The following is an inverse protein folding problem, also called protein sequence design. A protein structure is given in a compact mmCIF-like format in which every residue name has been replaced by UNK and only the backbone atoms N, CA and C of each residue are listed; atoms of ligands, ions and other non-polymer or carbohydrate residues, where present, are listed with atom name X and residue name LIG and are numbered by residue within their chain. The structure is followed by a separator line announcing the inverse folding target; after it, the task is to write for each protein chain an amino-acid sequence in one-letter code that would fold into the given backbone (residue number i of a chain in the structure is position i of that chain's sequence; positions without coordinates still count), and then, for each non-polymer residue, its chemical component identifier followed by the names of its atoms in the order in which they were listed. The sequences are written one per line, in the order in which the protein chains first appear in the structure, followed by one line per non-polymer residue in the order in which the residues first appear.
data_IF_546383289217
#
_entry.id   IF_546383289217
#
_cell.length_a   1.000
_cell.length_b   1.000
_cell.length_c   1.000
_cell.angle_alpha   90.00
_cell.angle_beta   90.00
_cell.angle_gamma   90.00
#
_symmetry.space_group_name_H-M   'P 1'
#
loop_
_entity.id
_entity.type
_entity.pdbx_description
1 polymer ?
#
# COMPACT_ATOMS: atom_id res chain seq x y z
N UNK A 1 -27.20 -10.47 -42.75
CA UNK A 1 -27.20 -11.07 -41.20
C UNK A 1 -26.46 -10.32 -39.58
N UNK A 2 -27.37 -9.70 -39.18
CA UNK A 2 -27.59 -9.05 -38.19
C UNK A 2 -26.90 -10.36 -36.98
N UNK A 3 -25.74 -9.49 -36.42
CA UNK A 3 -25.41 -10.65 -35.54
C UNK A 3 -26.24 -10.69 -34.22
N UNK A 4 -27.14 -11.94 -34.30
CA UNK A 4 -27.78 -11.84 -32.48
C UNK A 4 -26.94 -11.14 -31.53
N UNK A 5 -27.16 -10.08 -31.51
CA UNK A 5 -26.38 -9.28 -29.81
C UNK A 5 -26.51 -10.58 -28.69
N UNK A 6 -25.26 -10.95 -28.60
CA UNK A 6 -24.93 -11.87 -27.24
C UNK A 6 -26.03 -11.37 -25.80
N UNK A 7 -26.63 -11.66 -25.20
CA UNK A 7 -27.55 -11.34 -24.05
C UNK A 7 -27.12 -11.94 -22.86
N UNK A 8 -26.96 -11.10 -21.88
CA UNK A 8 -27.04 -11.77 -20.67
C UNK A 8 -27.98 -11.22 -19.97
N UNK A 9 -28.20 -12.38 -19.09
CA UNK A 9 -29.21 -12.61 -18.08
C UNK A 9 -28.97 -12.25 -16.99
N UNK A 10 -29.77 -11.15 -15.91
CA UNK A 10 -29.52 -11.08 -14.78
C UNK A 10 -30.43 -11.27 -13.80
N UNK A 11 -30.57 -12.59 -13.43
CA UNK A 11 -31.92 -13.15 -12.84
C UNK A 11 -31.50 -11.65 -11.53
N UNK A 12 -32.95 -11.80 -10.87
CA UNK A 12 -32.95 -10.82 -9.24
C UNK A 12 -34.35 -11.41 -8.92
N UNK A 13 -34.45 -10.95 -7.19
CA UNK A 13 -36.00 -10.91 -6.87
C UNK A 13 -35.99 -9.30 -6.23
N UNK A 14 -37.36 -9.28 -6.00
CA UNK A 14 -37.35 -7.93 -5.26
C UNK A 14 -39.50 -7.83 -4.67
N UNK A 15 -39.81 -6.70 -4.57
CA UNK A 15 -41.00 -7.18 -4.36
C UNK A 15 -42.29 -7.07 -5.51
N UNK A 16 -41.96 -7.47 -6.21
CA UNK A 16 -42.83 -7.68 -7.88
C UNK A 16 -42.34 -9.19 -8.08
N UNK A 17 -41.85 -9.71 -7.06
CA UNK A 17 -41.47 -11.52 -7.30
C UNK A 17 -39.83 -11.67 -8.29
N UNK A 18 -39.60 -12.52 -8.90
CA UNK A 18 -38.31 -12.84 -9.82
C UNK A 18 -38.31 -12.44 -11.06
N UNK A 19 -37.79 -11.42 -10.99
CA UNK A 19 -37.77 -10.97 -12.69
C UNK A 19 -36.26 -11.54 -13.30
N UNK A 20 -35.70 -10.99 -14.73
CA UNK A 20 -34.96 -10.92 -15.40
C UNK A 20 -34.35 -9.85 -15.76
N UNK A 21 -33.30 -9.11 -15.72
CA UNK A 21 -32.77 -8.08 -16.68
C UNK A 21 -32.03 -8.82 -17.73
N UNK A 22 -32.19 -8.44 -19.19
CA UNK A 22 -31.72 -8.91 -20.48
C UNK A 22 -30.63 -8.03 -20.78
N UNK A 23 -29.32 -7.80 -20.48
CA UNK A 23 -28.26 -6.44 -21.18
C UNK A 23 -27.75 -7.19 -22.19
N UNK A 24 -27.34 -6.14 -22.81
CA UNK A 24 -26.22 -6.83 -24.17
C UNK A 24 -25.04 -7.18 -23.87
N UNK A 25 -24.00 -7.76 -24.10
CA UNK A 25 -23.31 -8.84 -23.57
C UNK A 25 -22.17 -7.71 -23.78
N UNK A 26 -22.01 -6.40 -25.23
CA UNK A 26 -21.06 -5.31 -25.32
C UNK A 26 -21.50 -4.01 -24.50
N UNK A 27 -23.08 -4.25 -23.83
CA UNK A 27 -23.18 -2.75 -22.97
C UNK A 27 -21.65 -2.56 -21.87
N UNK A 28 -21.67 -1.13 -21.76
CA UNK A 28 -20.37 -0.26 -20.55
C UNK A 28 -21.64 0.00 -19.78
N UNK A 29 -23.10 -0.17 -19.35
CA UNK A 29 -23.33 0.06 -17.85
C UNK A 29 -24.99 -1.13 -17.72
N UNK A 30 -24.76 -1.10 -16.75
CA UNK A 30 -26.15 -2.08 -15.80
C UNK A 30 -26.45 -0.93 -14.72
N UNK A 31 -27.77 -0.68 -15.32
CA UNK A 31 -28.37 0.40 -14.43
C UNK A 31 -29.78 -0.64 -13.57
N UNK A 32 -29.84 -0.82 -12.68
CA UNK A 32 -31.24 -1.65 -11.71
C UNK A 32 -30.98 -0.54 -10.32
N UNK A 33 -30.77 0.73 -10.46
CA UNK A 33 -31.41 1.66 -9.24
C UNK A 33 -32.36 1.48 -8.84
N UNK A 34 -32.98 1.66 -7.57
CA UNK A 34 -34.24 1.45 -7.00
C UNK A 34 -35.18 0.87 -7.57
N UNK A 35 -34.75 -0.56 -7.66
CA UNK A 35 -35.42 -1.31 -8.32
C UNK A 35 -35.91 -2.46 -7.04
N UNK A 36 -36.33 -2.02 -5.66
CA UNK A 36 -35.93 -3.18 -4.59
C UNK A 36 -35.84 -4.11 -4.61
N UNK A 37 -34.88 -4.36 -5.24
CA UNK A 37 -33.82 -5.76 -5.42
C UNK A 37 -33.61 -6.36 -4.11
N UNK A 38 -33.99 -7.81 -3.69
CA UNK A 38 -33.44 -7.95 -2.58
C UNK A 38 -32.49 -9.03 -2.33
N UNK A 39 -32.23 -9.68 -3.72
CA UNK A 39 -31.12 -10.59 -4.44
C UNK A 39 -31.03 -10.58 -5.88
N UNK A 40 -29.94 -10.55 -5.95
CA UNK A 40 -29.30 -10.65 -7.46
C UNK A 40 -28.24 -11.61 -8.23
N UNK A 41 -28.44 -12.55 -8.93
CA UNK A 41 -27.34 -12.72 -9.53
C UNK A 41 -26.28 -12.48 -10.56
N UNK A 42 -25.30 -12.04 -10.44
CA UNK A 42 -24.47 -11.78 -11.08
C UNK A 42 -23.45 -12.25 -11.67
N UNK A 43 -23.33 -13.72 -11.78
CA UNK A 43 -22.42 -14.74 -12.36
C UNK A 43 -22.22 -14.66 -14.27
N UNK A 44 -23.54 -14.32 -14.86
CA UNK A 44 -23.49 -14.29 -16.35
C UNK A 44 -22.68 -12.66 -16.98
N UNK A 45 -22.43 -11.44 -15.62
CA UNK A 45 -21.86 -10.51 -15.87
C UNK A 45 -20.59 -10.57 -16.32
N UNK A 46 -19.67 -11.56 -15.73
CA UNK A 46 -18.48 -11.61 -15.96
C UNK A 46 -17.83 -12.36 -17.53
N UNK A 47 -18.95 -12.35 -18.14
CA UNK A 47 -19.11 -11.85 -19.96
C UNK A 47 -18.43 -10.96 -20.59
N UNK A 48 -19.00 -10.26 -19.93
CA UNK A 48 -19.29 -8.00 -20.34
C UNK A 48 -17.82 -7.88 -20.24
N UNK A 49 -17.13 -7.68 -20.90
CA UNK A 49 -15.56 -7.15 -20.96
C UNK A 49 -15.57 -5.59 -21.40
N UNK A 50 -16.61 -5.47 -21.59
CA UNK A 50 -17.01 -3.72 -21.57
C UNK A 50 -17.87 -3.20 -20.79
N UNK A 51 -18.00 -3.46 -19.53
CA UNK A 51 -19.03 -3.01 -18.35
C UNK A 51 -17.87 -2.06 -17.86
N UNK A 52 -18.38 -0.55 -18.13
CA UNK A 52 -17.60 0.12 -17.29
C UNK A 52 -18.68 0.92 -15.59
N UNK A 53 -19.78 0.76 -16.00
CA UNK A 53 -20.77 1.19 -14.59
C UNK A 53 -21.32 -0.14 -14.01
N UNK A 54 -21.62 -0.60 -12.68
CA UNK A 54 -22.72 -1.43 -12.19
C UNK A 54 -23.62 -0.22 -11.26
N UNK A 55 -24.67 0.14 -11.48
CA UNK A 55 -25.72 0.81 -10.52
C UNK A 55 -26.26 -0.42 -10.18
N UNK A 56 -26.55 -0.84 -8.85
CA UNK A 56 -27.30 -1.40 -7.81
C UNK A 56 -27.81 -0.71 -6.62
N UNK A 57 -27.79 0.89 -6.53
CA UNK A 57 -28.06 1.58 -5.43
C UNK A 57 -29.51 1.90 -5.30
N UNK A 58 -29.79 2.20 -3.72
CA UNK A 58 -31.01 2.03 -3.47
C UNK A 58 -31.98 1.07 -3.84
N UNK A 59 -31.47 -0.01 -3.46
CA UNK A 59 -31.90 -1.97 -3.63
C UNK A 59 -32.31 -2.07 -2.19
N UNK A 60 -32.40 -3.44 -1.49
CA UNK A 60 -32.86 -3.76 -0.44
C UNK A 60 -31.76 -5.04 -0.38
N UNK A 61 -30.74 -5.37 -0.94
CA UNK A 61 -29.94 -6.00 -0.44
C UNK A 61 -29.33 -6.21 0.62
N UNK A 62 -29.41 -7.27 1.65
CA UNK A 62 -28.50 -7.23 2.62
C UNK A 62 -27.34 -8.70 2.68
N UNK A 63 -27.08 -9.21 1.10
CA UNK A 63 -25.85 -9.64 0.68
C UNK A 63 -25.98 -9.05 -1.30
N UNK A 64 -24.45 -9.56 -1.80
CA UNK A 64 -24.20 -9.29 -2.91
C UNK A 64 -22.88 -10.07 -3.47
N UNK A 65 -22.94 -11.02 -4.12
CA UNK A 65 -21.65 -12.00 -4.43
C UNK A 65 -21.13 -10.67 -6.01
N UNK A 66 -20.18 -10.51 -5.90
CA UNK A 66 -19.65 -9.45 -6.93
C UNK A 66 -18.83 -10.62 -7.93
N UNK A 67 -18.20 -11.99 -7.61
CA UNK A 67 -18.03 -12.87 -8.47
C UNK A 67 -18.06 -12.44 -9.72
N UNK A 68 -19.12 -12.37 -10.26
CA UNK A 68 -19.00 -12.04 -11.78
C UNK A 68 -18.53 -10.74 -12.04
N UNK A 69 -18.12 -9.96 -11.00
CA UNK A 69 -17.66 -8.89 -12.01
C UNK A 69 -15.94 -9.10 -11.89
N UNK A 70 -15.20 -9.85 -11.82
CA UNK A 70 -13.92 -10.30 -12.01
C UNK A 70 -13.49 -10.42 -13.17
N UNK A 71 -14.51 -10.79 -14.25
CA UNK A 71 -14.19 -10.43 -15.63
C UNK A 71 -14.36 -9.10 -16.42
N UNK A 72 -14.34 -7.78 -15.63
CA UNK A 72 -15.17 -6.76 -16.26
C UNK A 72 -13.77 -6.33 -15.74
N UNK A 73 -12.26 -5.92 -16.63
CA UNK A 73 -11.50 -5.54 -16.29
C UNK A 73 -11.56 -3.70 -16.48
N UNK A 74 -12.37 -3.48 -17.78
CA UNK A 74 -12.45 -2.04 -17.93
C UNK A 74 -14.13 -1.34 -16.51
N UNK A 75 -14.34 -2.26 -15.64
CA UNK A 75 -15.23 -1.89 -14.34
C UNK A 75 -14.42 -0.39 -14.21
N UNK A 76 -15.22 1.05 -13.52
CA UNK A 76 -15.04 2.24 -13.35
C UNK A 76 -15.94 2.52 -12.20
N UNK A 77 -17.45 2.33 -11.95
CA UNK A 77 -17.68 2.80 -11.20
C UNK A 77 -18.60 1.41 -10.73
N UNK A 78 -18.64 1.34 -9.08
CA UNK A 78 -19.51 0.38 -8.95
C UNK A 78 -20.52 1.31 -7.57
N UNK A 79 -22.24 1.32 -7.84
CA UNK A 79 -22.25 2.04 -6.63
C UNK A 79 -23.29 0.75 -6.04
N UNK A 80 -23.04 1.30 -4.69
CA UNK A 80 -23.94 -0.27 -4.04
C UNK A 80 -24.91 0.76 -2.64
N UNK A 81 -24.79 1.74 -2.62
CA UNK A 81 -25.16 2.67 -1.48
C UNK A 81 -26.45 2.66 -1.25
N UNK A 82 -27.28 3.40 -0.12
CA UNK A 82 -28.59 2.83 0.11
C UNK A 82 -29.23 1.26 -0.02
N UNK A 83 -28.33 0.16 0.54
CA UNK A 83 -28.80 -1.08 1.00
C UNK A 83 -29.15 -1.45 1.83
N UNK A 84 -28.94 -2.70 2.34
CA UNK A 84 -29.25 -3.24 4.08
C UNK A 84 -27.93 -3.85 4.00
N UNK A 85 -26.56 -3.92 3.46
CA UNK A 85 -25.21 -4.63 3.12
C UNK A 85 -24.92 -5.16 4.31
N UNK A 86 -24.57 -6.07 5.36
CA UNK A 86 -23.97 -6.42 6.38
C UNK A 86 -22.35 -6.70 6.11
N UNK A 87 -21.68 -7.18 4.94
CA UNK A 87 -20.56 -7.59 4.18
C UNK A 87 -20.62 -7.33 3.46
N UNK A 88 -19.36 -6.96 2.30
CA UNK A 88 -19.60 -7.24 1.04
C UNK A 88 -17.72 -7.88 0.95
N UNK A 89 -17.79 -8.57 -0.12
CA UNK A 89 -16.43 -9.31 -0.50
C UNK A 89 -15.89 -8.30 -1.84
N UNK A 90 -14.87 -6.98 -1.14
CA UNK A 90 -14.43 -6.72 -2.52
C UNK A 90 -13.67 -7.46 -3.53
N UNK A 91 -12.90 -8.24 -3.38
CA UNK A 91 -11.55 -9.07 -4.01
C UNK A 91 -11.85 -9.22 -6.10
N UNK A 92 -13.45 -9.61 -6.21
CA UNK A 92 -13.30 -9.38 -7.46
C UNK A 92 -13.28 -8.03 -8.35
N UNK A 93 -13.29 -6.78 -7.82
CA UNK A 93 -13.05 -5.46 -8.12
C UNK A 93 -11.31 -5.21 -8.16
N UNK A 94 -10.21 -6.12 -8.36
CA UNK A 94 -9.28 -5.94 -8.09
C UNK A 94 -8.43 -5.85 -9.79
N UNK A 95 -9.19 -6.79 -10.17
CA UNK A 95 -9.03 -6.74 -11.46
C UNK A 95 -8.82 -5.16 -12.57
N UNK A 96 -10.07 -4.49 -12.38
CA UNK A 96 -10.34 -3.38 -12.86
C UNK A 96 -8.58 -2.53 -13.05
N UNK A 97 -8.60 -1.77 -14.32
CA UNK A 97 -7.40 -1.17 -14.43
C UNK A 97 -7.66 0.17 -14.52
N UNK A 98 -8.41 0.90 -14.86
CA UNK A 98 -8.38 1.94 -14.49
C UNK A 98 -10.00 2.86 -13.41
N UNK A 99 -9.86 1.98 -12.62
CA UNK A 99 -11.36 2.35 -12.09
C UNK A 99 -11.34 3.77 -11.10
N UNK A 100 -12.55 4.29 -11.17
CA UNK A 100 -12.62 5.67 -10.59
C UNK A 100 -13.37 5.52 -9.40
N UNK A 101 -14.31 4.97 -8.69
CA UNK A 101 -15.17 5.17 -7.54
C UNK A 101 -16.05 4.26 -7.43
N UNK A 102 -16.21 3.34 -5.87
CA UNK A 102 -17.03 2.62 -5.40
C UNK A 102 -17.55 3.21 -4.27
N UNK A 103 -18.67 3.01 -4.14
CA UNK A 103 -19.58 3.34 -3.31
C UNK A 103 -20.21 2.70 -2.44
N UNK A 104 -19.86 2.36 -1.17
CA UNK A 104 -20.67 1.41 -0.02
C UNK A 104 -21.85 2.14 0.76
N UNK A 105 -21.61 3.72 0.77
CA UNK A 105 -22.26 4.57 2.15
C UNK A 105 -23.62 3.94 1.94
N UNK A 106 -24.20 4.63 3.35
CA UNK A 106 -25.71 4.07 3.72
C UNK A 106 -26.21 2.09 3.51
N UNK A 107 -25.25 2.13 4.44
CA UNK A 107 -25.30 0.27 4.34
C UNK A 107 -25.12 0.12 6.13
N UNK A 108 -25.07 -1.21 6.05
CA UNK A 108 -24.84 -1.71 7.44
C UNK A 108 -23.56 -2.16 7.87
N UNK A 109 -22.58 -1.61 7.26
CA UNK A 109 -21.12 -2.73 7.18
C UNK A 109 -20.42 -2.14 8.38
N UNK A 110 -19.94 -2.91 9.16
CA UNK A 110 -19.39 -2.10 10.87
C UNK A 110 -17.63 -2.13 10.29
N UNK A 111 -17.54 -3.04 9.39
CA UNK A 111 -15.87 -3.66 9.14
C UNK A 111 -15.52 -3.89 7.53
N UNK A 112 -14.55 -3.50 6.82
CA UNK A 112 -14.02 -3.76 5.88
C UNK A 112 -12.58 -3.65 5.14
N UNK A 113 -12.67 -5.18 4.29
CA UNK A 113 -10.97 -4.81 3.71
C UNK A 113 -11.05 -4.32 2.30
N UNK A 114 -10.40 -3.44 2.58
CA UNK A 114 -10.59 -2.30 1.49
C UNK A 114 -8.83 -2.66 0.41
N UNK A 115 -8.29 -3.72 1.08
CA UNK A 115 -7.11 -4.28 0.16
C UNK A 115 -7.55 -4.19 -1.50
N UNK A 116 -8.77 -4.72 -1.63
CA UNK A 116 -8.86 -4.78 -3.65
C UNK A 116 -9.07 -4.14 -4.20
N UNK A 117 -9.03 -2.78 -3.42
CA UNK A 117 -9.81 -2.20 -3.99
C UNK A 117 -8.74 -0.82 -3.59
N UNK A 118 -7.38 -0.88 -3.39
CA UNK A 118 -6.23 0.12 -3.00
C UNK A 118 -5.79 1.36 -4.17
N UNK A 119 -6.16 0.29 -5.59
CA UNK A 119 -5.82 1.05 -6.25
C UNK A 119 -7.05 2.04 -7.11
N UNK A 120 -8.40 1.88 -6.34
CA UNK A 120 -9.41 2.62 -6.80
C UNK A 120 -9.30 4.48 -6.44
N UNK A 121 -9.44 4.74 -7.48
CA UNK A 121 -9.26 6.70 -7.13
C UNK A 121 -10.17 6.89 -5.86
N UNK A 122 -11.50 6.87 -6.10
CA UNK A 122 -12.02 6.90 -4.50
C UNK A 122 -12.99 5.90 -4.34
N UNK A 123 -13.00 5.48 -3.05
CA UNK A 123 -13.69 4.83 -2.11
C UNK A 123 -14.67 5.61 -1.24
N UNK A 124 -16.55 5.25 -1.30
CA UNK A 124 -16.97 6.39 -0.54
C UNK A 124 -18.16 4.82 0.62
N UNK A 125 -17.93 5.71 1.77
CA UNK A 125 -18.30 5.02 2.93
C UNK A 125 -19.33 5.78 3.91
N UNK A 126 -20.02 5.32 5.12
CA UNK A 126 -19.70 5.63 5.70
C UNK A 126 -18.97 6.20 7.05
N UNK A 127 -19.50 7.39 8.01
CA UNK A 127 -18.26 8.11 8.68
C UNK A 127 -18.08 6.91 10.06
N UNK A 128 -16.85 6.72 10.04
CA UNK A 128 -17.00 6.10 11.40
C UNK A 128 -16.28 4.21 11.08
N UNK A 129 -16.71 3.45 9.58
CA UNK A 129 -16.29 2.92 8.96
C UNK A 129 -14.98 2.22 9.58
N UNK A 130 -14.77 0.98 10.33
CA UNK A 130 -13.62 0.29 10.42
C UNK A 130 -13.03 -0.01 9.18
N UNK A 131 -11.95 0.16 8.62
CA UNK A 131 -11.26 -0.41 7.18
C UNK A 131 -9.71 -0.84 7.55
N UNK A 132 -9.83 -2.18 7.05
CA UNK A 132 -8.38 -2.51 6.95
C UNK A 132 -7.82 -2.74 5.63
N UNK A 133 -6.56 -2.48 5.71
CA UNK A 133 -5.35 -3.06 4.40
C UNK A 133 -4.67 -4.17 4.65
N UNK A 134 -3.91 -4.84 3.46
CA UNK A 134 -3.07 -6.17 4.07
C UNK A 134 -1.84 -5.31 4.36
N UNK A 135 -0.67 -5.95 5.04
CA UNK A 135 0.71 -5.33 5.48
C UNK A 135 1.44 -5.20 4.42
N UNK A 136 1.02 -5.52 2.62
CA UNK A 136 2.22 -5.14 1.98
C UNK A 136 1.57 -3.84 1.25
N UNK A 137 0.48 -3.17 1.96
CA UNK A 137 0.12 -2.12 1.63
C UNK A 137 0.49 -0.77 2.51
N UNK A 138 1.42 -1.47 3.41
CA UNK A 138 1.63 -0.37 4.66
C UNK A 138 1.76 0.65 4.57
N UNK A 139 2.97 0.73 3.63
CA UNK A 139 3.97 1.81 3.44
C UNK A 139 3.11 2.78 1.96
N UNK A 140 2.53 2.38 1.47
CA UNK A 140 1.99 2.89 0.54
C UNK A 140 1.26 3.89 0.19
N UNK A 141 2.24 4.99 -0.09
CA UNK A 141 1.58 6.64 0.13
C UNK A 141 -0.26 6.68 -0.19
N UNK A 142 -0.78 6.61 -1.63
CA UNK A 142 -1.83 6.59 -2.19
C UNK A 142 -3.16 5.94 -0.59
N UNK A 143 -2.77 5.15 -0.11
CA UNK A 143 -3.32 4.66 1.40
C UNK A 143 -3.17 5.48 2.60
N UNK A 144 -1.85 5.56 2.81
CA UNK A 144 -1.54 6.73 3.77
C UNK A 144 -2.16 8.15 3.57
N UNK A 145 -2.32 8.75 2.41
CA UNK A 145 -3.05 9.80 2.40
C UNK A 145 -4.68 9.81 1.78
N UNK A 146 -5.61 8.70 2.10
CA UNK A 146 -6.49 8.78 1.35
C UNK A 146 -7.51 9.38 2.17
N UNK A 147 -8.34 10.19 1.76
CA UNK A 147 -9.28 10.87 2.12
C UNK A 147 -10.70 10.31 1.59
N UNK A 148 -11.53 10.06 2.82
CA UNK A 148 -12.85 9.81 1.88
C UNK A 148 -13.72 10.81 1.36
N UNK A 149 -14.41 10.22 0.36
CA UNK A 149 -15.33 11.64 0.02
C UNK A 149 -16.79 11.38 0.81
N UNK A 150 -17.12 11.95 1.53
CA UNK A 150 -18.64 12.16 2.22
C UNK A 150 -19.60 12.07 0.96
N UNK A 151 -20.67 11.50 0.74
CA UNK A 151 -21.48 11.59 -0.26
C UNK A 151 -22.29 12.75 -0.07
N UNK A 152 -22.48 12.69 1.53
CA UNK A 152 -24.11 13.63 1.83
C UNK A 152 -23.51 15.44 2.22
N UNK A 153 -22.03 15.08 2.36
CA UNK A 153 -21.24 16.69 2.28
C UNK A 153 -20.63 17.22 1.65
N UNK A 154 -20.38 15.79 0.35
CA UNK A 154 -18.90 16.29 -0.32
C UNK A 154 -17.85 16.64 0.28
N UNK A 155 -17.25 16.56 1.43
CA UNK A 155 -16.26 16.94 1.94
C UNK A 155 -15.06 16.08 2.08
N UNK A 156 -13.99 15.82 2.15
CA UNK A 156 -13.06 14.80 2.46
C UNK A 156 -12.68 14.83 4.39
N UNK A 157 -13.43 13.46 4.35
CA UNK A 157 -13.09 13.19 5.63
C UNK A 157 -11.99 12.15 5.94
N UNK A 158 -11.09 11.90 6.74
CA UNK A 158 -10.24 11.18 6.85
C UNK A 158 -10.93 9.83 7.26
N UNK A 159 -10.28 8.84 6.63
CA UNK A 159 -11.22 7.47 6.83
C UNK A 159 -10.34 7.48 8.71
N UNK A 160 -11.03 6.99 9.60
CA UNK A 160 -11.50 7.48 10.81
C UNK A 160 -10.75 6.13 11.70
N UNK A 161 -10.85 4.75 11.28
CA UNK A 161 -10.01 3.77 11.61
C UNK A 161 -9.30 2.82 10.57
N UNK A 162 -7.93 3.08 10.36
CA UNK A 162 -7.27 2.06 9.26
C UNK A 162 -6.88 1.45 10.28
N UNK A 163 -6.87 -0.07 10.07
CA UNK A 163 -5.93 -1.17 10.49
C UNK A 163 -5.19 -2.17 9.36
N UNK A 164 -4.69 -2.87 10.07
CA UNK A 164 -3.78 -4.13 9.00
C UNK A 164 -4.37 -5.44 9.10
N UNK A 165 -4.60 -6.02 8.25
CA UNK A 165 -4.83 -7.31 8.26
C UNK A 165 -3.51 -8.20 9.11
N UNK A 166 -3.78 -9.51 10.12
CA UNK A 166 -2.78 -9.96 10.71
C UNK A 166 -2.64 -11.07 10.19
N UNK A 167 -1.60 -11.57 9.47
CA UNK A 167 -0.98 -12.24 8.24
C UNK A 167 -1.70 -13.67 8.89
N UNK A 168 -0.93 -13.87 10.20
CA UNK A 168 -0.81 -15.36 11.08
C UNK A 168 -2.16 -15.64 10.99
N UNK A 169 -2.94 -14.56 11.95
CA UNK A 169 -4.73 -15.01 11.97
C UNK A 169 -5.43 -15.28 10.67
N UNK A 170 -5.00 -14.71 9.28
CA UNK A 170 -5.92 -15.19 8.15
C UNK A 170 -4.93 -16.14 7.81
N UNK A 171 -3.89 -16.94 8.03
CA UNK A 171 -3.21 -18.21 7.56
C UNK A 171 -3.90 -19.46 8.35
N UNK A 172 -4.28 -19.17 9.75
CA UNK A 172 -4.48 -20.02 10.33
C UNK A 172 -6.32 -20.25 10.16
N UNK A 173 -7.12 -19.39 9.44
CA UNK A 173 -8.23 -19.06 9.13
C UNK A 173 -8.59 -19.77 8.09
N UNK A 174 -7.22 -19.15 6.90
CA UNK A 174 -7.90 -19.09 5.39
C UNK A 174 -6.72 -20.02 4.35
N UNK A 175 -5.61 -20.38 5.21
CA UNK A 175 -4.89 -21.10 4.54
C UNK A 175 -3.34 -19.99 4.37
N UNK A 176 -2.21 -20.40 3.60
CA UNK A 176 -1.09 -19.55 3.27
C UNK A 176 -1.87 -19.28 1.68
N UNK A 177 -1.82 -20.41 1.03
CA UNK A 177 -2.84 -20.08 -0.49
C UNK A 177 -3.54 -18.87 -0.80
N UNK A 178 -4.56 -18.17 0.16
CA UNK A 178 -5.24 -17.54 0.40
C UNK A 178 -4.27 -16.08 0.64
N UNK A 179 -3.41 -15.99 1.17
CA UNK A 179 -2.46 -14.83 1.59
C UNK A 179 -1.77 -15.14 0.34
N UNK A 180 -1.06 -15.72 -0.52
CA UNK A 180 -0.43 -15.82 -1.51
C UNK A 180 -1.37 -15.00 -2.48
N UNK A 181 -2.71 -15.23 -2.94
CA UNK A 181 -3.13 -15.12 -4.27
C UNK A 181 -3.64 -13.49 -3.82
N UNK A 182 -3.58 -13.09 -2.65
CA UNK A 182 -4.09 -11.62 -2.21
C UNK A 182 -2.27 -10.56 -2.33
N UNK A 183 -1.47 -11.46 -2.40
CA UNK A 183 -0.13 -10.62 -2.24
C UNK A 183 0.08 -10.28 -3.65
N UNK A 184 -0.29 -11.69 -4.19
CA UNK A 184 0.08 -11.48 -5.86
C UNK A 184 -0.71 -10.58 -6.43
N UNK A 185 -2.14 -10.30 -5.78
CA UNK A 185 -3.08 -9.73 -7.26
C UNK A 185 -2.74 -8.67 -7.08
N UNK A 186 -2.29 -8.03 -5.44
CA UNK A 186 -1.95 -6.42 -5.12
C UNK A 186 -0.91 -6.29 -5.75
N UNK A 187 0.77 -7.38 -6.10
CA UNK A 187 1.65 -6.81 -6.15
C UNK A 187 1.44 -6.21 -8.29
N UNK A 188 0.19 -7.07 -8.83
CA UNK A 188 0.43 -6.74 -10.29
C UNK A 188 -0.48 -5.26 -10.07
N UNK A 189 -0.19 -4.72 -9.23
CA UNK A 189 -1.33 -3.77 -9.52
C UNK A 189 0.21 -2.58 -9.03
N UNK A 190 1.06 -3.02 -8.44
CA UNK A 190 2.13 -2.02 -7.68
C UNK A 190 3.09 -1.57 -8.90
N UNK A 191 3.08 -0.19 -8.72
CA UNK A 191 4.00 0.36 -9.50
C UNK A 191 5.59 -0.12 -9.04
N UNK A 192 7.14 0.29 -9.66
CA UNK A 192 8.27 -0.02 -9.19
C UNK A 192 8.81 0.82 -8.49
N UNK A 193 8.22 2.15 -8.63
CA UNK A 193 8.76 3.38 -7.83
C UNK A 193 8.33 3.17 -6.27
N UNK A 194 7.38 1.95 -5.88
CA UNK A 194 6.71 1.70 -4.73
C UNK A 194 6.98 -0.14 -4.00
N UNK A 195 7.67 -0.59 -4.91
CA UNK A 195 8.38 -2.11 -4.79
C UNK A 195 8.92 -2.13 -3.45
N UNK A 196 10.23 -1.24 -2.59
CA UNK A 196 10.65 -0.67 -1.66
C UNK A 196 9.39 -1.07 -0.87
N UNK A 197 8.28 -0.25 -0.56
CA UNK A 197 7.08 0.05 0.08
C UNK A 197 6.51 -1.71 0.64
N UNK A 198 6.15 -2.15 -0.19
CA UNK A 198 5.44 -3.09 -0.89
C UNK A 198 6.17 -4.14 0.06
N UNK A 199 7.61 -4.48 -0.80
CA UNK A 199 8.63 -5.76 -0.10
C UNK A 199 8.30 -5.19 1.68
N UNK A 200 8.52 -4.27 2.25
CA UNK A 200 9.08 -4.00 3.33
C UNK A 200 7.65 -4.66 4.28
N UNK A 201 6.72 -3.98 3.92
CA UNK A 201 4.88 -4.26 4.20
C UNK A 201 4.69 -6.00 4.52
N UNK A 202 5.08 -6.72 2.79
CA UNK A 202 5.19 -7.87 3.04
C UNK A 202 5.97 -8.51 4.40
N UNK A 203 7.16 -8.01 4.34
CA UNK A 203 8.33 -8.84 5.07
C UNK A 203 7.71 -8.42 7.09
N UNK A 204 7.24 -7.45 7.25
CA UNK A 204 6.94 -6.85 8.19
C UNK A 204 5.36 -7.76 8.81
N UNK A 205 4.48 -8.14 7.96
CA UNK A 205 2.95 -8.71 7.82
C UNK A 205 3.63 -9.93 8.26
N UNK A 206 4.74 -11.12 7.29
CA UNK A 206 5.13 -11.98 7.90
C UNK A 206 5.83 -12.39 9.15
N UNK A 207 5.82 -11.22 9.68
CA UNK A 207 6.94 -11.38 10.89
C UNK A 207 8.45 -11.67 10.67
N UNK A 208 8.55 -11.06 10.01
CA UNK A 208 10.01 -10.67 9.01
C UNK A 208 10.79 -9.30 9.43
N UNK A 209 9.95 -8.17 10.21
CA UNK A 209 10.17 -6.92 9.96
C UNK A 209 11.79 -6.24 10.58
N UNK A 210 12.52 -7.31 10.89
CA UNK A 210 13.78 -6.85 11.14
C UNK A 210 14.82 -7.18 10.02
N UNK A 211 14.56 -7.99 8.68
CA UNK A 211 15.51 -7.51 7.63
C UNK A 211 14.95 -6.49 6.47
N UNK A 212 13.28 -6.54 6.20
CA UNK A 212 12.49 -5.60 5.43
C UNK A 212 13.05 -4.49 5.10
N UNK A 213 14.33 -4.88 4.34
CA UNK A 213 15.81 -3.21 3.80
C UNK A 213 16.33 -3.85 2.50
N UNK A 214 15.75 -5.04 1.49
CA UNK A 214 16.08 -5.22 0.54
C UNK A 214 15.43 -4.51 -0.58
N UNK A 215 16.58 -3.47 -1.32
CA UNK A 215 16.21 -2.46 -2.08
C UNK A 215 16.31 -3.05 -3.91
N UNK A 216 14.98 -4.11 -4.00
CA UNK A 216 15.42 -4.82 -5.09
C UNK A 216 13.88 -5.03 -5.60
N UNK A 217 13.82 -5.91 -7.02
CA UNK A 217 12.32 -6.60 -6.88
C UNK A 217 11.86 -7.05 -5.78
N UNK A 218 10.35 -7.07 -5.34
CA UNK A 218 10.19 -8.10 -4.21
C UNK A 218 9.96 -9.35 -4.44
N UNK A 219 9.46 -9.65 -5.57
CA UNK A 219 9.48 -11.08 -6.21
C UNK A 219 10.75 -11.92 -5.98
N UNK A 220 11.77 -11.34 -5.91
CA UNK A 220 13.43 -12.10 -5.67
C UNK A 220 13.34 -12.81 -4.81
N UNK A 221 12.93 -12.36 -3.59
CA UNK A 221 12.18 -12.71 -2.06
C UNK A 221 11.32 -13.61 -2.46
N UNK A 222 10.21 -12.98 -2.81
CA UNK A 222 9.01 -13.90 -2.72
C UNK A 222 8.58 -14.94 -3.13
N UNK A 223 9.47 -15.43 -4.37
CA UNK A 223 8.65 -15.89 -5.92
C UNK A 223 8.54 -17.28 -5.00
N UNK A 224 9.63 -17.71 -4.81
CA UNK A 224 10.21 -19.22 -4.26
C UNK A 224 9.01 -19.69 -2.74
N UNK A 225 9.00 -19.00 -2.11
CA UNK A 225 8.38 -19.15 -1.03
C UNK A 225 6.40 -18.97 -1.19
N UNK A 226 6.47 -18.14 -2.18
CA UNK A 226 4.87 -18.46 -2.54
C UNK A 226 4.59 -19.48 -3.37
N UNK A 227 5.42 -20.08 -3.71
CA UNK A 227 4.85 -21.58 -4.40
C UNK A 227 4.57 -22.61 -3.67
N UNK A 228 4.96 -22.52 -2.28
CA UNK A 228 5.57 -23.59 -1.51
C UNK A 228 4.01 -23.61 -0.39
N UNK A 229 3.08 -25.21 -0.47
CA UNK A 229 2.41 -25.00 0.04
C UNK A 229 1.72 -25.06 1.92
N UNK A 230 2.81 -25.25 2.83
CA UNK A 230 3.32 -25.35 3.92
C UNK A 230 3.59 -23.26 4.88
N UNK A 231 3.22 -22.90 4.96
CA UNK A 231 3.70 -21.25 5.78
C UNK A 231 5.01 -21.80 6.35
N UNK A 232 5.28 -22.58 6.75
CA UNK A 232 6.35 -22.80 7.64
C UNK A 232 7.44 -22.57 7.04
N UNK A 233 7.65 -23.72 5.90
CA UNK A 233 8.29 -23.64 5.03
C UNK A 233 8.58 -22.68 4.53
N UNK A 234 7.24 -22.10 3.71
CA UNK A 234 7.23 -20.57 2.93
C UNK A 234 7.94 -19.45 2.91
N UNK A 235 8.08 -19.37 4.67
CA UNK A 235 8.71 -18.51 5.21
C UNK A 235 9.98 -18.88 5.75
N UNK A 236 10.65 -19.81 6.18
CA UNK A 236 11.49 -19.93 6.20
C UNK A 236 12.59 -19.96 4.49
N UNK A 237 12.19 -20.22 3.60
CA UNK A 237 12.55 -19.96 1.95
C UNK A 237 12.52 -18.58 2.35
N UNK A 238 11.30 -17.48 2.37
CA UNK A 238 11.42 -15.97 1.72
C UNK A 238 12.67 -15.91 2.93
N UNK A 239 12.92 -16.25 4.20
CA UNK A 239 13.83 -15.43 5.42
C UNK A 239 15.18 -15.48 4.61
N UNK A 240 15.58 -16.93 4.77
CA UNK A 240 17.03 -17.12 3.44
C UNK A 240 17.61 -16.52 2.73
N UNK A 241 16.48 -16.57 1.24
CA UNK A 241 16.60 -15.71 0.75
C UNK A 241 16.74 -14.09 0.76
N UNK A 242 15.92 -13.46 1.62
CA UNK A 242 15.80 -12.45 1.80
C UNK A 242 17.74 -12.09 2.13
N UNK A 243 17.73 -12.82 3.04
CA UNK A 243 19.46 -12.74 3.92
C UNK A 243 20.32 -13.17 2.79
N UNK A 244 20.33 -13.51 1.79
CA UNK A 244 20.85 -13.82 1.04
C UNK A 244 21.10 -12.80 0.13
N UNK A 245 20.31 -12.28 -0.27
CA UNK A 245 19.78 -10.90 -1.35
C UNK A 245 20.53 -9.63 -0.71
N UNK A 246 19.97 -9.45 0.88
CA UNK A 246 20.78 -8.49 2.00
C UNK A 246 22.29 -8.15 1.82
N UNK A 247 22.66 -9.70 2.08
CA UNK A 247 24.16 -9.75 1.90
C UNK A 247 25.09 -8.97 0.89
N UNK A 248 24.48 -9.82 -0.53
CA UNK A 248 25.12 -9.01 -1.77
C UNK A 248 24.41 -7.48 -1.77
N UNK A 249 23.42 -7.24 -1.37
CA UNK A 249 22.62 -5.71 -1.37
C UNK A 249 24.36 -4.76 -0.52
N UNK A 250 24.36 -5.40 0.47
CA UNK A 250 25.53 -4.93 0.93
C UNK A 250 27.28 -4.88 0.80
N UNK A 251 27.22 -5.71 0.29
CA UNK A 251 28.45 -5.55 -0.68
C UNK A 251 28.93 -4.88 -1.64
N UNK A 252 27.70 -4.79 -2.88
CA UNK A 252 27.24 -3.39 -3.82
C UNK A 252 27.29 -2.06 -3.19
N UNK A 253 27.13 -2.28 -1.85
CA UNK A 253 27.02 -0.51 -1.10
C UNK A 253 25.34 -0.30 -1.18
N UNK A 254 24.44 -1.15 -0.88
CA UNK A 254 23.37 -0.41 -0.86
C UNK A 254 22.80 -0.48 0.52
N UNK A 255 21.96 -0.59 0.81
CA UNK A 255 21.45 0.35 2.09
C UNK A 255 21.03 -0.31 2.94
N UNK A 256 21.39 0.14 4.49
CA UNK A 256 21.39 -0.37 5.26
C UNK A 256 20.03 0.21 6.66
N UNK A 257 19.14 0.96 6.01
CA UNK A 257 18.80 1.85 7.13
C UNK A 257 17.53 1.16 7.90
N UNK A 258 16.93 0.05 7.59
CA UNK A 258 15.83 -0.13 8.21
C UNK A 258 15.96 -1.70 8.45
N UNK A 259 17.14 -2.39 8.76
CA UNK A 259 17.89 -3.53 9.26
C UNK A 259 17.95 -3.01 10.99
N UNK A 260 16.96 -3.91 10.93
CA UNK A 260 17.12 -4.29 12.97
C UNK A 260 18.02 -5.00 13.57
N UNK A 261 19.68 -4.61 13.64
CA UNK A 261 20.44 -5.74 14.27
C UNK A 261 19.91 -6.27 15.61
N UNK A 262 19.17 -5.13 16.40
CA UNK A 262 19.35 -5.94 17.68
C UNK A 262 18.49 -7.15 17.93
N UNK A 263 17.17 -7.31 16.56
CA UNK A 263 16.49 -8.42 16.60
C UNK A 263 16.80 -9.60 16.00
N UNK A 264 17.82 -9.09 14.93
CA UNK A 264 18.43 -9.81 13.80
C UNK A 264 19.52 -10.96 15.14
N UNK A 265 20.03 -10.19 15.78
CA UNK A 265 21.19 -10.96 16.81
C UNK A 265 20.19 -12.25 17.16
N UNK A 266 18.81 -12.72 17.26
CA UNK A 266 17.88 -13.57 17.30
C UNK A 266 17.90 -14.87 16.49
N UNK A 267 18.32 -14.02 15.31
CA UNK A 267 17.74 -15.03 14.05
C UNK A 267 18.72 -15.52 13.52
N UNK A 268 18.83 -16.36 12.46
CA UNK A 268 20.09 -16.83 11.28
C UNK A 268 20.85 -15.74 10.69
N UNK A 269 19.77 -14.22 10.54
CA UNK A 269 20.62 -13.03 10.11
C UNK A 269 21.63 -12.68 10.98
N UNK A 270 21.99 -12.77 11.75
CA UNK A 270 23.51 -12.35 12.79
C UNK A 270 24.29 -12.43 12.21
N UNK A 271 24.82 -13.12 11.01
CA UNK A 271 25.89 -13.55 10.54
C UNK A 271 26.31 -12.07 9.15
N UNK A 272 25.01 -11.04 9.21
CA UNK A 272 25.06 -10.04 8.79
C UNK A 272 25.59 -9.08 9.36
N UNK A 273 25.32 -9.26 10.84
CA UNK A 273 25.24 -7.71 11.89
C UNK A 273 26.83 -7.32 11.67
N UNK A 274 28.21 -7.75 11.65
CA UNK A 274 29.21 -7.25 11.52
C UNK A 274 29.26 -6.60 9.97
N UNK A 275 29.15 -6.57 8.90
CA UNK A 275 29.12 -6.55 7.71
C UNK A 275 28.27 -5.13 7.62
N UNK A 276 27.27 -5.47 8.91
CA UNK A 276 26.22 -4.08 8.72
C UNK A 276 26.53 -2.70 9.39
N UNK A 277 27.27 -2.91 10.11
CA UNK A 277 27.90 -2.04 11.39
C UNK A 277 29.02 -0.96 10.59
N UNK A 278 29.64 -2.09 9.77
CA UNK A 278 30.69 -1.40 8.71
C UNK A 278 30.78 -0.65 7.49
N UNK A 279 29.62 -1.00 6.95
CA UNK A 279 28.77 -0.60 6.26
C UNK A 279 27.74 0.48 6.45
N UNK A 280 27.83 0.52 7.47
CA UNK A 280 26.67 1.93 8.23
C UNK A 280 28.11 3.53 8.09
N UNK A 281 29.00 2.99 8.28
CA UNK A 281 29.89 3.87 8.42
C UNK A 281 30.71 4.36 7.50
N UNK A 282 30.28 3.35 6.53
CA UNK A 282 30.93 3.84 5.06
C UNK A 282 29.72 4.65 4.52
N UNK A 283 28.44 4.31 4.83
CA UNK A 283 27.03 4.89 4.58
C UNK A 283 27.31 6.59 4.99
N UNK A 284 28.01 6.98 5.88
CA UNK A 284 27.77 8.46 6.48
C UNK A 284 29.37 8.99 5.90
N UNK A 285 30.71 8.40 6.14
CA UNK A 285 31.65 8.88 5.49
C UNK A 285 31.58 9.50 4.06
N UNK A 286 30.90 8.04 3.05
CA UNK A 286 30.81 8.52 1.84
C UNK A 286 29.76 9.38 1.47
N UNK A 287 28.85 10.22 2.25
CA UNK A 287 28.11 10.81 1.59
C UNK A 287 28.20 12.24 1.97
N UNK A 288 28.19 12.62 1.02
CA UNK A 288 28.19 14.15 0.51
C UNK A 288 26.81 15.37 0.68
N UNK A 289 27.00 16.35 1.61
CA UNK A 289 25.59 16.84 1.97
C UNK A 289 25.52 18.42 1.30
N UNK A 290 24.72 18.51 0.52
CA UNK A 290 25.08 19.82 -0.43
C UNK A 290 24.42 20.82 0.05
N UNK A 291 25.10 21.92 0.36
CA UNK A 291 24.50 22.98 1.00
C UNK A 291 24.67 24.51 -0.25
N UNK A 292 23.44 25.23 0.39
CA UNK A 292 23.39 26.64 -0.60
C UNK A 292 24.04 27.39 0.65
N UNK A 293 23.72 28.96 0.40
CA UNK A 293 23.88 29.55 1.43
C UNK A 293 22.70 29.90 2.57
N UNK A 294 21.27 29.43 2.08
CA UNK A 294 20.61 29.42 3.04
C UNK A 294 20.09 27.77 3.13
N UNK A 295 20.21 26.88 2.52
CA UNK A 295 19.55 25.59 2.60
C UNK A 295 20.61 24.68 2.76
N UNK A 296 19.77 23.93 2.99
CA UNK A 296 20.41 22.30 3.07
C UNK A 296 20.12 21.10 2.69
N UNK A 297 20.25 20.47 1.99
CA UNK A 297 19.50 19.06 1.63
C UNK A 297 19.98 17.93 2.23
N UNK A 298 18.63 17.42 2.65
CA UNK A 298 18.83 16.11 3.83
C UNK A 298 18.94 14.93 3.42
N UNK A 299 18.17 14.66 2.12
CA UNK A 299 18.01 13.59 1.23
C UNK A 299 19.16 12.61 1.72
N UNK A 300 20.64 12.98 1.17
CA UNK A 300 21.68 12.27 1.51
C UNK A 300 22.00 11.68 2.61
N UNK A 301 21.52 12.25 3.72
CA UNK A 301 21.69 12.14 4.98
C UNK A 301 20.35 10.74 5.26
N UNK A 302 19.32 11.17 5.37
CA UNK A 302 18.44 10.59 5.60
C UNK A 302 17.93 9.07 4.53
N UNK A 303 19.19 8.48 3.61
CA UNK A 303 19.15 7.58 3.25
C UNK A 303 20.00 6.71 3.49
N UNK A 304 21.13 7.00 4.92
CA UNK A 304 22.26 6.34 5.82
C UNK A 304 21.34 5.97 7.13
N UNK A 305 21.92 4.92 7.52
CA UNK A 305 21.33 4.54 8.96
C UNK A 305 21.35 5.49 9.90
N UNK A 306 22.88 5.97 10.36
CA UNK A 306 23.32 7.14 11.49
C UNK A 306 22.36 8.13 10.65
N UNK A 307 22.50 9.01 9.62
CA UNK A 307 21.49 10.08 9.05
C UNK A 307 19.93 10.09 9.44
N UNK A 308 19.67 8.64 9.20
CA UNK A 308 18.08 8.43 9.48
C UNK A 308 17.97 8.35 10.40
N UNK A 309 18.47 7.98 11.43
CA UNK A 309 18.17 8.10 12.95
C UNK A 309 18.20 9.24 13.85
N UNK A 310 19.48 10.45 13.51
CA UNK A 310 19.72 11.19 14.04
C UNK A 310 18.89 12.26 13.61
N UNK A 311 18.39 12.36 12.26
CA UNK A 311 17.38 13.40 11.31
C UNK A 311 16.17 13.06 12.11
N UNK A 312 15.31 11.78 12.40
CA UNK A 312 14.31 11.12 12.93
C UNK A 312 14.25 11.73 14.24
N UNK A 313 15.43 11.51 15.53
CA UNK A 313 14.98 12.26 16.79
C UNK A 313 15.73 13.45 16.69
N UNK A 314 16.13 14.24 15.78
CA UNK A 314 15.58 15.78 16.04
C UNK A 314 14.40 16.40 14.99
N UNK A 315 13.42 15.74 14.99
CA UNK A 315 12.43 15.83 13.79
C UNK A 315 12.28 16.47 12.71
N UNK A 316 13.68 16.36 11.91
CA UNK A 316 14.20 17.31 10.58
C UNK A 316 13.08 16.78 9.51
N UNK A 317 12.87 17.38 8.38
CA UNK A 317 12.32 17.19 7.19
C UNK A 317 13.45 17.14 6.25
N UNK A 318 12.61 17.26 5.04
CA UNK A 318 13.83 16.99 3.78
C UNK A 318 14.85 18.08 3.66
N UNK A 319 14.62 19.27 3.85
CA UNK A 319 15.66 20.58 3.81
C UNK A 319 15.70 21.01 5.49
N UNK A 320 16.81 21.82 5.76
CA UNK A 320 17.52 23.14 6.90
C UNK A 320 17.83 23.84 6.35
N UNK A 321 18.69 24.09 7.80
CA UNK A 321 19.58 25.72 7.36
C UNK A 321 20.81 25.71 7.38
N UNK A 322 21.52 25.99 7.55
CA UNK A 322 23.23 25.68 8.07
C UNK A 322 23.75 25.88 9.45
N UNK A 323 23.21 26.24 9.96
CA UNK A 323 23.24 26.49 11.95
C UNK A 323 22.50 24.79 12.24
N UNK A 324 21.26 24.23 11.91
CA UNK A 324 20.99 23.01 11.91
C UNK A 324 21.83 21.92 11.65
N UNK A 325 22.75 22.09 10.38
CA UNK A 325 23.86 20.84 10.07
C UNK A 325 24.86 21.04 10.76
N UNK A 326 25.61 22.46 11.38
CA UNK A 326 26.31 22.24 12.50
C UNK A 326 25.97 21.27 13.21
N UNK A 327 24.88 21.57 14.20
CA UNK A 327 24.60 20.22 15.20
C UNK A 327 24.15 19.19 14.64
N UNK A 328 23.81 19.07 13.24
CA UNK A 328 23.49 17.30 12.51
C UNK A 328 25.37 16.76 12.86
N UNK A 329 26.22 17.48 12.70
CA UNK A 329 27.62 17.49 12.40
C UNK A 329 28.07 16.77 13.76
N UNK A 330 28.09 17.98 14.58
CA UNK A 330 28.40 17.81 15.61
C UNK A 330 27.70 16.36 16.84
N UNK A 331 26.18 15.99 16.55
CA UNK A 331 26.01 14.60 16.79
C UNK A 331 26.57 13.30 16.09
N UNK A 332 26.65 13.73 14.93
CA UNK A 332 27.62 12.45 13.99
C UNK A 332 28.91 12.44 14.83
N UNK A 333 29.38 13.28 14.80
CA UNK A 333 31.25 13.81 15.45
C UNK A 333 30.79 12.65 16.89
N UNK A 334 29.89 12.88 17.69
CA UNK A 334 30.14 12.38 18.78
C UNK A 334 30.02 10.89 18.54
N UNK A 335 29.67 10.16 17.59
CA UNK A 335 29.38 8.80 17.30
C UNK A 335 30.94 8.42 16.40
N UNK A 336 32.34 9.04 16.54
CA UNK A 336 33.19 9.21 15.85
C UNK A 336 33.72 9.10 14.86
N UNK A 337 31.98 9.83 13.88
CA UNK A 337 31.94 9.80 12.56
C UNK A 337 31.98 11.17 11.81
N UNK A 338 32.14 11.23 10.51
CA UNK A 338 32.38 12.76 10.39
C UNK A 338 31.51 12.86 8.91
N UNK A 339 30.54 13.84 8.37
CA UNK A 339 29.95 14.09 7.17
C UNK A 339 30.78 15.36 6.18
N UNK A 340 30.61 15.37 5.16
CA UNK A 340 31.76 16.16 4.08
C UNK A 340 30.29 17.41 3.56
N UNK A 341 30.41 18.96 3.75
CA UNK A 341 29.47 19.58 3.52
C UNK A 341 29.77 20.18 2.02
N UNK A 342 29.28 20.10 1.04
CA UNK A 342 29.56 20.72 -0.31
C UNK A 342 28.98 21.76 -0.28
N UNK A 343 29.76 22.98 -0.05
CA UNK A 343 29.57 24.36 -0.05
C UNK A 343 29.15 24.77 -1.48
N UNK A 344 27.76 25.54 -2.34
CA UNK A 344 28.07 26.13 -3.29
C UNK A 344 28.45 25.56 -4.44
N UNK A 345 28.32 24.14 -4.43
CA UNK A 345 28.89 23.36 -5.55
C UNK A 345 28.04 22.32 -5.82
N UNK A 346 27.66 22.07 -7.17
CA UNK A 346 27.03 21.17 -7.47
C UNK A 346 27.54 20.02 -7.68
N UNK A 347 27.24 18.38 -6.89
CA UNK A 347 27.39 17.41 -6.57
C UNK A 347 26.65 16.25 -7.46
N UNK A 348 26.80 15.61 -8.75
CA UNK A 348 26.31 14.71 -9.82
C UNK A 348 25.94 13.55 -8.97
N UNK A 349 26.28 13.04 -7.44
CA UNK A 349 26.24 12.05 -6.80
C UNK A 349 26.54 12.01 -5.37
N UNK A 350 25.62 12.81 -4.12
CA UNK A 350 25.80 13.06 -3.21
C UNK A 350 25.66 11.96 -2.29
N UNK A 351 25.12 10.38 -2.82
CA UNK A 351 24.67 9.61 -2.08
C UNK A 351 25.99 8.30 -1.45
N UNK A 352 26.01 8.17 -0.24
CA UNK A 352 27.04 7.43 -0.03
C UNK A 352 26.59 5.83 0.20
N UNK A 353 25.27 5.61 -0.50
CA UNK A 353 24.39 4.33 -0.43
C UNK A 353 23.63 4.28 -2.27
N UNK A 354 23.93 2.86 -2.90
CA UNK A 354 23.50 3.14 -3.97
C UNK A 354 21.52 2.62 -3.59
N UNK A 355 21.05 3.26 -3.84
CA UNK A 355 20.01 3.16 -3.70
C UNK A 355 18.79 3.16 -4.77
N UNK A 356 17.71 2.67 -5.11
CA UNK A 356 16.71 2.69 -6.06
C UNK A 356 15.73 4.07 -5.88
N UNK A 357 15.23 4.11 -6.93
CA UNK A 357 14.36 5.04 -6.90
C UNK A 357 13.30 5.22 -5.50
N UNK A 358 12.41 4.03 -5.45
CA UNK A 358 11.60 3.34 -4.93
C UNK A 358 11.85 3.38 -3.47
N UNK A 359 13.40 2.85 -3.13
CA UNK A 359 13.70 3.22 -1.58
C UNK A 359 13.95 4.60 -1.13
N UNK A 360 14.22 5.80 -2.09
CA UNK A 360 14.41 6.79 -1.99
C UNK A 360 13.39 7.81 -1.81
N UNK A 361 11.84 7.29 -2.48
CA UNK A 361 10.72 7.97 -2.57
C UNK A 361 9.86 6.88 -1.17
N UNK A 362 9.96 5.71 -0.84
CA UNK A 362 9.30 5.69 0.36
C UNK A 362 10.13 6.46 1.59
N UNK A 363 11.25 6.59 1.84
CA UNK A 363 12.30 7.61 2.92
C UNK A 363 11.63 8.95 2.68
N UNK A 364 11.88 9.40 1.57
CA UNK A 364 10.84 10.92 1.48
C UNK A 364 9.57 11.00 1.94
N UNK A 365 8.73 10.05 1.65
CA UNK A 365 7.19 9.76 2.21
C UNK A 365 7.31 9.87 4.00
N UNK A 366 8.09 8.89 4.05
CA UNK A 366 8.10 8.62 5.55
C UNK A 366 8.42 9.74 6.21
N UNK A 367 9.53 10.99 5.76
CA UNK A 367 9.71 11.87 6.52
C UNK A 367 8.58 12.85 6.49
N UNK A 368 7.86 12.92 5.38
CA UNK A 368 6.83 14.16 4.94
C UNK A 368 5.46 13.90 5.90
N UNK A 369 5.66 12.26 5.60
CA UNK A 369 3.93 11.76 7.24
C UNK A 369 4.25 12.02 8.75
N UNK A 370 5.87 12.23 8.90
CA UNK A 370 6.54 12.15 10.46
C UNK A 370 6.30 14.14 10.58
N UNK A 371 5.83 14.77 9.54
CA UNK A 371 6.58 16.01 9.85
C UNK A 371 5.07 16.61 10.43
N UNK A 372 4.88 17.35 11.64
CA UNK A 372 3.76 17.63 12.26
C UNK A 372 2.82 18.83 11.09
N UNK A 373 1.67 17.66 10.67
CA UNK A 373 0.56 18.89 10.05
C UNK A 373 0.49 20.52 10.52
N UNK A 374 0.67 21.32 9.35
CA UNK A 374 0.02 22.77 9.71
C UNK A 374 -0.99 22.31 9.99
N UNK A 375 -1.21 22.66 11.95
CA UNK A 375 -2.63 22.55 12.79
C UNK A 375 -3.79 23.44 11.34
N UNK A 376 -4.60 22.91 11.14
CA UNK A 376 -5.71 23.25 10.84
C UNK A 376 -6.17 23.77 12.30
N UNK A 377 -5.69 25.43 11.99
CA UNK A 377 -6.59 26.03 13.67
C UNK A 377 -7.96 26.01 12.75
N UNK A 378 -8.53 25.05 13.61
CA UNK A 378 -9.61 25.08 14.16
C UNK A 378 -10.31 26.66 14.89
N UNK A 379 -10.47 27.69 14.23
CA UNK A 379 -11.85 28.35 13.83
C UNK A 379 -12.86 27.95 14.36
N UNK A 380 -13.13 27.34 15.56
CA UNK A 380 -13.95 27.61 15.94
C UNK A 380 -13.89 28.13 17.73
N UNK A 381 -13.82 29.28 17.64
CA UNK A 381 -14.41 30.38 18.31
C UNK A 381 -15.63 31.13 18.35
N UNK A 382 -16.65 30.98 19.47
CA UNK A 382 -17.71 31.55 19.25
C UNK A 382 -19.13 30.97 18.24
#
# INVERSE_FOLDING_TARGET
MESSKSLVRIPYSGNLGKQVEEVSEDAMKIDLYLRTISSIDLQEVSRMKQLECLDLSYNRLEEVDLSGLSGCIKLREVRLQHNGLISVNLWPLIFSENPFYIDISNNEIDFIDLTPVFHWKAVLTDPGLHVQFDPCLKYIPQILSRSMIDERTKFKEPLAIVGFNDYQKVIEEQGWKYVVDRINRVFEKIQSNDWFAFQRGVMEGLGMGEIACYDGNPMDILENGLEIDSFEDARYTIYSEAVSLIDRQIESSGPTTFLDIERMLKTEACTLVPKIVDRRINEIENTIVPQTNDRVLLMPLWITSIGYSILSAMKLGLRTNPKVVQQIRKHIAKLGQNITIARNVATENPYGVACSRSYRRHIAQMVQHNQPSPQYISSRKL
#
